data_IF_438271022564
#
_entry.id   IF_438271022564
#
_cell.length_a   1.000
_cell.length_b   1.000
_cell.length_c   1.000
_cell.angle_alpha   90.00
_cell.angle_beta   90.00
_cell.angle_gamma   90.00
#
_symmetry.space_group_name_H-M   'P 1'
#
loop_
_entity.id
_entity.type
_entity.pdbx_description
1 polymer ?
#
# COMPACT_ATOMS: atom_id res chain seq x y z
N UNK A 1 -12.23 -28.07 -34.95
CA UNK A 1 -13.46 -27.05 -34.36
C UNK A 1 -12.25 -25.64 -34.39
N UNK A 2 -12.30 -24.94 -35.44
CA UNK A 2 -13.32 -24.40 -36.25
C UNK A 2 -14.31 -23.50 -35.29
N UNK A 3 -14.51 -21.94 -35.63
CA UNK A 3 -15.57 -20.97 -35.38
C UNK A 3 -15.97 -20.58 -34.49
N UNK A 4 -15.69 -19.49 -33.96
CA UNK A 4 -16.61 -18.29 -33.86
C UNK A 4 -15.54 -16.95 -33.37
N UNK A 5 -14.97 -15.95 -34.14
CA UNK A 5 -14.96 -14.94 -33.85
C UNK A 5 -15.52 -13.98 -34.52
N UNK A 6 -16.23 -13.06 -34.18
CA UNK A 6 -16.75 -12.02 -34.49
C UNK A 6 -17.19 -10.86 -33.80
N UNK A 7 -16.59 -9.49 -33.39
CA UNK A 7 -17.64 -8.42 -33.64
C UNK A 7 -17.96 -7.80 -32.57
N UNK A 8 -17.46 -7.22 -31.70
CA UNK A 8 -16.91 -5.76 -30.76
C UNK A 8 -16.08 -4.77 -31.63
N UNK A 9 -16.67 -3.79 -32.90
CA UNK A 9 -16.04 -2.27 -32.79
C UNK A 9 -17.37 -1.56 -31.98
N UNK A 10 -17.14 -1.28 -30.69
CA UNK A 10 -17.51 -0.24 -30.21
C UNK A 10 -16.67 1.52 -30.70
N UNK A 11 -17.00 2.08 -31.68
CA UNK A 11 -16.71 3.55 -31.12
C UNK A 11 -17.20 3.88 -29.87
N UNK A 12 -16.52 4.51 -29.30
CA UNK A 12 -17.03 5.84 -28.73
C UNK A 12 -15.80 6.67 -28.60
N UNK A 13 -15.86 8.03 -29.57
CA UNK A 13 -15.28 8.94 -29.04
C UNK A 13 -15.82 9.93 -27.66
N UNK A 14 -14.72 9.58 -27.16
CA UNK A 14 -14.77 10.42 -25.81
C UNK A 14 -14.54 11.94 -25.73
N UNK A 15 -14.98 12.97 -25.03
CA UNK A 15 -14.79 14.06 -24.91
C UNK A 15 -13.53 14.59 -25.00
N UNK A 16 -13.02 15.90 -25.42
CA UNK A 16 -11.86 16.37 -25.46
C UNK A 16 -11.88 17.04 -23.96
N UNK A 17 -10.55 15.98 -22.70
CA UNK A 17 -10.40 16.63 -22.19
C UNK A 17 -9.24 18.12 -22.44
N UNK A 18 -9.59 19.00 -21.79
CA UNK A 18 -8.53 19.99 -22.24
C UNK A 18 -7.09 19.53 -22.00
N UNK A 19 -5.96 19.61 -23.01
CA UNK A 19 -4.47 19.04 -23.04
C UNK A 19 -4.11 20.42 -21.80
N UNK A 20 -3.82 19.99 -20.50
CA UNK A 20 -2.92 20.20 -19.57
C UNK A 20 -1.44 20.21 -20.64
N UNK A 21 -0.60 21.34 -20.71
CA UNK A 21 0.58 21.35 -21.26
C UNK A 21 1.68 20.24 -21.17
N UNK A 22 2.15 19.47 -21.96
CA UNK A 22 2.83 18.44 -22.01
C UNK A 22 4.25 18.83 -20.97
N UNK A 23 4.24 18.18 -19.81
CA UNK A 23 5.65 18.87 -19.25
C UNK A 23 6.56 18.00 -20.01
N UNK A 24 7.39 18.49 -21.15
CA UNK A 24 8.21 18.42 -21.50
C UNK A 24 9.37 17.37 -20.99
N UNK A 25 9.57 16.36 -20.37
CA UNK A 25 10.98 15.28 -20.28
C UNK A 25 12.24 16.19 -20.65
N UNK A 26 12.47 17.41 -20.07
CA UNK A 26 13.61 17.86 -20.33
C UNK A 26 14.53 17.39 -19.33
N UNK A 27 14.72 15.84 -19.12
CA UNK A 27 16.05 15.21 -18.33
C UNK A 27 17.28 16.36 -18.43
N UNK A 28 17.42 16.92 -17.00
CA UNK A 28 18.51 17.49 -16.72
C UNK A 28 20.03 16.25 -16.77
N UNK A 29 20.56 16.95 -17.80
CA UNK A 29 21.71 16.52 -18.60
C UNK A 29 23.33 16.26 -17.62
N UNK A 30 22.74 16.33 -16.07
CA UNK A 30 23.73 16.58 -15.44
C UNK A 30 23.59 15.73 -13.90
N UNK A 31 23.80 14.77 -13.52
CA UNK A 31 24.13 14.14 -12.23
C UNK A 31 25.12 13.84 -12.01
N UNK A 32 26.17 15.37 -11.63
CA UNK A 32 27.12 15.01 -11.35
C UNK A 32 27.78 14.33 -9.77
N UNK A 33 28.72 13.44 -9.88
CA UNK A 33 29.11 12.78 -9.06
C UNK A 33 29.21 13.45 -7.68
N UNK A 34 28.71 14.32 -6.59
CA UNK A 34 29.08 14.67 -5.53
C UNK A 34 30.08 13.34 -4.58
N UNK A 35 31.13 13.44 -4.68
CA UNK A 35 32.63 12.75 -3.90
C UNK A 35 32.27 13.32 -2.40
N UNK A 36 31.85 12.44 -1.73
CA UNK A 36 32.02 12.92 -0.42
C UNK A 36 33.48 13.60 0.32
N UNK A 37 33.22 15.02 0.78
CA UNK A 37 34.40 15.70 1.28
C UNK A 37 33.38 15.61 2.66
N UNK A 38 34.08 14.92 3.87
CA UNK A 38 33.64 15.26 5.05
C UNK A 38 33.45 16.39 5.39
N UNK A 39 32.96 16.73 6.29
CA UNK A 39 32.64 17.51 7.45
C UNK A 39 32.35 16.84 8.95
N UNK A 40 32.97 16.89 10.04
CA UNK A 40 32.60 16.21 11.26
C UNK A 40 32.05 17.37 11.78
N UNK A 41 30.58 16.54 12.29
CA UNK A 41 29.97 17.84 13.52
C UNK A 41 28.45 17.59 13.11
N UNK A 42 28.28 17.09 14.39
CA UNK A 42 27.10 16.89 15.07
C UNK A 42 25.84 17.42 15.14
N UNK A 43 24.70 16.45 15.06
CA UNK A 43 23.26 16.80 15.07
C UNK A 43 22.62 17.01 13.53
N UNK A 44 21.17 16.32 13.84
CA UNK A 44 20.48 16.10 13.26
C UNK A 44 20.09 15.22 11.36
N UNK A 45 20.10 13.78 12.01
CA UNK A 45 19.30 12.49 10.97
C UNK A 45 18.55 11.92 11.08
N UNK A 46 17.18 12.47 10.89
CA UNK A 46 16.19 11.55 11.32
C UNK A 46 14.84 12.78 10.76
N UNK A 47 14.39 12.60 9.37
CA UNK A 47 13.48 12.80 9.02
C UNK A 47 13.10 12.71 7.64
N UNK A 48 12.32 11.88 6.68
CA UNK A 48 11.97 11.34 5.81
C UNK A 48 11.06 9.60 5.36
N UNK A 49 10.45 9.49 4.75
CA UNK A 49 9.69 8.91 4.35
C UNK A 49 8.70 7.69 5.10
N UNK A 50 7.86 6.92 4.46
CA UNK A 50 6.11 6.54 4.39
C UNK A 50 5.10 7.04 3.83
N UNK A 51 5.21 7.45 2.63
CA UNK A 51 4.17 7.78 1.75
C UNK A 51 2.77 6.85 1.76
N UNK A 52 1.40 6.94 1.87
CA UNK A 52 0.04 6.37 2.63
C UNK A 52 0.32 5.00 1.90
N UNK A 53 0.79 3.63 2.79
CA UNK A 53 0.48 2.86 3.18
C UNK A 53 -0.79 2.28 3.92
N UNK A 54 -1.67 1.74 2.32
CA UNK A 54 -2.65 0.92 3.54
C UNK A 54 -2.30 0.44 4.44
N UNK A 55 -2.44 0.17 5.49
CA UNK A 55 -1.76 -0.27 6.43
C UNK A 55 -1.56 -1.87 6.35
N UNK A 56 -0.37 -2.46 6.33
CA UNK A 56 0.33 -3.58 6.70
C UNK A 56 0.93 -3.70 7.76
N UNK A 57 0.27 -3.65 8.58
CA UNK A 57 0.61 -3.46 10.24
C UNK A 57 2.40 -4.08 10.39
N UNK A 58 3.37 -2.97 10.38
CA UNK A 58 4.78 -3.02 11.13
C UNK A 58 4.77 -2.62 12.28
N UNK A 59 3.79 -2.93 13.68
CA UNK A 59 4.65 -2.45 15.19
C UNK A 59 5.79 -2.95 15.26
N UNK A 60 6.34 -1.92 16.01
CA UNK A 60 7.78 -2.27 16.58
C UNK A 60 7.02 -1.91 17.94
N UNK A 61 7.54 -2.86 19.03
CA UNK A 61 6.98 -3.03 20.63
C UNK A 61 8.85 -2.97 21.52
N UNK A 62 8.48 -1.56 22.03
CA UNK A 62 9.41 -0.82 22.26
C UNK A 62 10.13 -1.65 23.83
N UNK A 63 10.86 -2.78 23.93
CA UNK A 63 10.92 -3.93 25.28
C UNK A 63 11.90 -2.40 26.40
N UNK A 64 10.90 -2.72 27.24
CA UNK A 64 11.24 -2.08 28.69
C UNK A 64 11.34 -3.28 29.38
N UNK A 65 12.83 -3.16 29.89
CA UNK A 65 12.92 -4.44 31.04
C UNK A 65 12.55 -4.86 32.08
N UNK A 66 11.90 -5.57 32.98
CA UNK A 66 11.87 -6.00 34.54
C UNK A 66 11.36 -6.99 34.41
N UNK A 67 12.45 -7.89 35.38
CA UNK A 67 12.30 -8.81 36.45
C UNK A 67 11.08 -9.20 37.00
N UNK A 68 10.24 -9.62 37.29
CA UNK A 68 9.08 -9.96 38.56
C UNK A 68 8.53 -10.94 37.76
N UNK A 69 8.32 -12.91 37.96
CA UNK A 69 7.40 -13.57 37.63
C UNK A 69 6.29 -13.66 38.79
N UNK A 70 5.26 -13.66 37.98
CA UNK A 70 4.09 -14.16 37.96
C UNK A 70 2.78 -14.12 36.81
N UNK A 71 2.41 -15.68 36.73
CA UNK A 71 1.91 -16.13 35.65
C UNK A 71 0.59 -15.82 35.95
N UNK A 72 0.00 -14.62 35.10
CA UNK A 72 -1.49 -14.36 34.89
C UNK A 72 -2.14 -14.33 33.40
N UNK A 73 -2.97 -15.25 33.12
CA UNK A 73 -3.37 -15.02 31.96
C UNK A 73 -3.91 -13.30 31.42
N UNK A 74 -2.90 -13.48 29.83
CA UNK A 74 -2.91 -12.48 29.34
C UNK A 74 -4.28 -12.75 28.18
N UNK A 75 -5.00 -11.69 28.47
CA UNK A 75 -6.09 -11.70 27.30
C UNK A 75 -5.74 -10.93 26.16
N UNK A 76 -5.79 -11.25 25.10
CA UNK A 76 -5.47 -10.36 23.55
C UNK A 76 -6.14 -9.33 23.85
N UNK A 77 -6.13 -8.41 24.27
CA UNK A 77 -7.15 -6.96 23.85
C UNK A 77 -7.46 -7.02 22.45
N UNK A 78 -8.09 -6.48 22.17
CA UNK A 78 -8.37 -6.40 20.32
C UNK A 78 -7.41 -4.67 20.08
N UNK A 79 -6.74 -4.88 19.19
CA UNK A 79 -6.20 -3.42 18.65
C UNK A 79 -7.30 -2.04 18.80
N UNK A 80 -8.21 -2.02 18.97
CA UNK A 80 -8.78 -1.07 19.65
C UNK A 80 -8.44 -0.51 20.79
N UNK A 81 -7.97 -1.06 21.72
CA UNK A 81 -7.21 -1.17 23.03
C UNK A 81 -6.15 -0.84 23.08
N UNK A 82 -5.15 -1.03 22.67
CA UNK A 82 -3.74 -0.60 22.57
C UNK A 82 -3.59 0.55 22.04
N UNK A 83 -4.52 1.65 21.08
CA UNK A 83 -4.10 3.06 20.60
C UNK A 83 -4.53 3.77 22.01
N UNK A 84 -5.12 3.11 23.23
CA UNK A 84 -5.38 4.38 24.50
C UNK A 84 -3.84 4.67 24.97
N UNK A 85 -3.13 4.27 24.73
CA UNK A 85 -2.02 4.71 25.70
C UNK A 85 -0.64 5.93 24.31
N UNK A 86 -0.97 5.78 23.02
CA UNK A 86 -0.11 6.51 21.87
C UNK A 86 -0.97 8.10 21.18
N UNK A 87 -2.43 7.27 21.95
CA UNK A 87 -3.20 9.09 22.05
C UNK A 87 -3.10 10.25 22.46
N UNK A 88 -2.39 10.07 24.11
CA UNK A 88 -2.31 11.15 24.65
C UNK A 88 -1.06 12.37 23.94
N UNK A 89 0.17 12.27 23.33
CA UNK A 89 0.87 12.63 22.66
C UNK A 89 -0.07 13.59 21.48
N UNK A 90 -0.79 12.57 20.89
CA UNK A 90 -1.32 13.23 19.36
C UNK A 90 -2.65 13.98 19.88
N UNK A 91 -3.10 13.66 20.95
CA UNK A 91 -4.03 14.82 21.66
C UNK A 91 -4.09 15.95 21.73
N UNK A 92 -2.26 15.57 22.41
CA UNK A 92 -2.02 17.04 23.26
C UNK A 92 -1.05 17.88 22.09
N UNK A 93 -1.52 17.00 20.58
CA UNK A 93 -0.18 17.89 19.58
C UNK A 93 -1.37 18.47 19.08
N UNK A 94 -2.66 17.93 18.85
CA UNK A 94 -3.93 18.54 18.02
C UNK A 94 -4.15 19.66 18.94
N UNK A 95 -4.11 19.34 20.43
CA UNK A 95 -4.29 20.84 21.22
C UNK A 95 -3.74 22.28 21.14
N UNK A 96 -2.59 21.40 20.87
CA UNK A 96 -1.16 22.95 20.36
C UNK A 96 -1.74 23.30 19.25
N UNK A 97 -1.78 22.43 18.10
CA UNK A 97 -2.37 23.10 16.73
C UNK A 97 -3.57 23.87 17.11
N UNK A 98 -4.24 23.36 17.49
CA UNK A 98 -5.24 24.14 17.81
C UNK A 98 -5.57 25.75 18.78
N UNK A 99 -4.64 25.97 19.43
CA UNK A 99 -4.17 26.82 19.98
C UNK A 99 -3.02 28.44 19.15
N UNK A 100 -2.35 27.84 18.06
CA UNK A 100 -1.24 28.09 16.65
C UNK A 100 0.03 27.94 17.39
N UNK A 101 0.05 27.06 18.93
CA UNK A 101 1.45 26.57 19.56
C UNK A 101 2.23 25.40 18.25
N UNK A 102 2.51 26.05 17.25
CA UNK A 102 2.55 25.12 15.75
C UNK A 102 3.94 24.23 16.47
N UNK A 103 5.00 24.81 16.92
CA UNK A 103 5.76 24.40 17.59
C UNK A 103 5.69 23.12 18.50
N UNK A 104 5.24 23.55 19.32
CA UNK A 104 5.20 22.44 20.63
C UNK A 104 4.23 21.29 19.55
N UNK A 105 3.21 21.64 18.84
CA UNK A 105 2.28 20.89 18.09
C UNK A 105 3.06 19.78 17.70
N UNK A 106 4.18 20.49 16.71
CA UNK A 106 5.20 19.46 15.70
C UNK A 106 6.00 18.26 16.44
N UNK A 107 6.30 18.65 17.77
CA UNK A 107 6.98 18.24 18.82
C UNK A 107 6.18 17.26 19.46
N UNK A 108 5.12 17.32 19.36
CA UNK A 108 3.97 16.36 19.69
C UNK A 108 3.42 15.04 19.04
N UNK A 109 3.36 15.71 17.58
CA UNK A 109 3.00 14.65 16.75
C UNK A 109 4.24 13.46 16.48
N UNK A 110 5.87 14.22 16.35
CA UNK A 110 7.02 13.87 16.17
C UNK A 110 6.61 12.39 17.54
N UNK A 111 6.48 12.65 19.16
CA UNK A 111 6.96 11.98 19.92
C UNK A 111 5.82 10.68 19.34
N UNK A 112 4.58 11.24 19.02
CA UNK A 112 3.20 10.49 19.15
C UNK A 112 3.59 9.27 17.45
N UNK A 113 4.16 10.22 16.24
CA UNK A 113 4.76 8.84 14.76
C UNK A 113 5.90 7.91 15.46
N UNK A 114 6.72 8.70 16.25
CA UNK A 114 7.93 7.94 16.77
C UNK A 114 7.15 6.56 17.56
N UNK A 115 6.22 6.84 18.43
CA UNK A 115 5.37 5.30 18.84
C UNK A 115 4.60 4.77 17.67
N UNK A 116 4.90 5.36 16.73
CA UNK A 116 3.78 4.19 15.68
C UNK A 116 2.68 4.80 15.56
N UNK A 117 2.34 5.59 15.75
CA UNK A 117 0.85 6.36 15.53
C UNK A 117 0.76 6.95 14.30
N UNK A 118 0.40 6.60 12.84
CA UNK A 118 -0.09 7.14 11.34
C UNK A 118 -0.69 8.46 11.18
N UNK A 119 -1.43 8.56 11.97
CA UNK A 119 -2.33 9.98 11.58
C UNK A 119 -1.03 11.24 12.39
N UNK A 120 -0.28 10.85 13.47
CA UNK A 120 0.61 11.83 13.67
C UNK A 120 2.03 11.86 12.18
N UNK A 121 2.10 11.46 11.08
CA UNK A 121 2.56 11.84 10.25
C UNK A 121 1.90 12.69 9.17
N UNK A 122 0.95 12.70 8.63
CA UNK A 122 -0.12 13.27 8.01
C UNK A 122 -0.28 14.60 8.33
N UNK A 123 -0.06 14.96 9.85
CA UNK A 123 -0.41 15.93 11.16
C UNK A 123 1.44 16.82 10.86
N UNK A 124 2.32 16.12 11.17
CA UNK A 124 3.39 16.73 10.53
C UNK A 124 3.65 17.48 9.01
N UNK A 125 3.10 16.81 8.01
CA UNK A 125 3.16 17.27 6.69
C UNK A 125 2.88 18.67 6.95
N UNK A 126 1.64 18.28 7.81
CA UNK A 126 0.62 19.80 7.72
C UNK A 126 1.17 20.77 8.23
N UNK A 127 2.05 20.86 9.18
CA UNK A 127 2.75 21.91 10.07
C UNK A 127 4.12 21.86 9.48
N UNK A 128 5.12 21.00 8.73
CA UNK A 128 6.27 21.32 8.57
C UNK A 128 6.19 22.30 7.20
N UNK A 129 4.58 22.44 6.45
CA UNK A 129 4.52 23.57 5.28
C UNK A 129 4.30 24.57 5.72
N UNK A 130 4.20 25.29 6.84
CA UNK A 130 3.18 26.00 7.73
C UNK A 130 4.80 26.70 8.18
N UNK A 131 5.64 25.85 8.98
CA UNK A 131 6.91 26.22 9.65
C UNK A 131 8.31 26.70 8.72
N UNK A 132 8.14 26.12 7.25
CA UNK A 132 9.13 26.56 6.52
C UNK A 132 9.84 28.37 6.41
N UNK A 133 10.85 28.98 6.53
CA UNK A 133 11.14 30.18 5.84
C UNK A 133 11.58 29.86 4.36
N UNK A 134 10.46 31.15 3.90
CA UNK A 134 10.08 32.35 4.00
C UNK A 134 8.40 31.97 4.18
N UNK A 135 7.92 32.22 5.48
CA UNK A 135 6.54 31.80 5.81
C UNK A 135 5.70 31.76 4.28
N UNK A 136 4.56 30.77 4.17
CA UNK A 136 4.02 30.83 3.09
C UNK A 136 2.72 32.32 3.05
N UNK A 137 2.88 32.54 2.00
CA UNK A 137 2.13 34.08 1.95
C UNK A 137 0.47 33.42 2.02
N UNK A 138 -0.50 34.25 3.06
CA UNK A 138 -1.26 34.25 3.77
C UNK A 138 -2.49 33.44 2.60
N UNK A 139 -2.71 33.71 1.51
CA UNK A 139 -3.62 33.20 0.76
C UNK A 139 -2.90 31.65 0.38
N UNK A 140 -1.93 31.42 0.24
CA UNK A 140 -1.18 30.22 -0.19
C UNK A 140 -1.25 29.36 1.34
N UNK A 141 -0.87 29.61 1.81
CA UNK A 141 -1.64 28.90 3.56
C UNK A 141 -2.97 28.42 3.75
N UNK A 142 -3.77 29.77 3.39
CA UNK A 142 -5.24 28.99 3.62
C UNK A 142 -5.58 27.97 2.42
N UNK A 143 -5.20 27.30 1.02
CA UNK A 143 -5.75 26.92 0.38
C UNK A 143 -4.67 25.68 0.77
N UNK A 144 -3.43 25.34 1.86
CA UNK A 144 -2.78 24.49 2.24
C UNK A 144 -3.70 24.46 3.26
N UNK A 145 -3.78 24.69 4.63
CA UNK A 145 -4.89 24.32 5.41
C UNK A 145 -6.75 24.16 5.38
N UNK A 146 -7.22 24.84 4.31
CA UNK A 146 -8.78 24.09 3.69
C UNK A 146 -8.40 23.32 3.03
N UNK A 147 -7.32 22.54 2.50
CA UNK A 147 -7.26 21.38 2.01
C UNK A 147 -6.33 20.17 2.89
N UNK A 148 -5.96 20.49 3.29
CA UNK A 148 -5.78 19.40 4.81
C UNK A 148 -6.50 19.27 5.64
N UNK A 149 -7.30 20.03 5.91
CA UNK A 149 -8.88 19.67 6.80
C UNK A 149 -9.62 19.12 6.20
N UNK A 150 -10.40 18.88 4.50
CA UNK A 150 -11.10 18.21 3.90
C UNK A 150 -10.40 16.95 3.83
N UNK A 151 -8.69 16.48 3.44
CA UNK A 151 -8.41 15.96 3.52
C UNK A 151 -8.35 14.74 5.01
N UNK A 152 -8.27 15.41 5.84
CA UNK A 152 -8.43 15.31 7.52
C UNK A 152 -9.89 14.76 7.52
N UNK A 153 -10.96 15.09 7.37
CA UNK A 153 -12.31 14.88 7.76
C UNK A 153 -12.78 13.75 6.89
N UNK A 154 -12.16 13.34 5.40
CA UNK A 154 -12.14 12.39 4.98
C UNK A 154 -11.65 11.13 5.45
N UNK A 155 -10.06 11.17 5.71
CA UNK A 155 -9.36 10.33 6.75
C UNK A 155 -10.20 10.20 8.14
N UNK A 156 -10.90 10.82 8.77
CA UNK A 156 -11.53 10.47 9.77
C UNK A 156 -12.93 9.68 9.50
N UNK A 157 -13.64 9.75 8.44
CA UNK A 157 -14.75 9.00 8.34
C UNK A 157 -14.21 7.77 7.63
N UNK A 158 -13.28 7.42 6.84
CA UNK A 158 -12.51 6.50 5.96
C UNK A 158 -12.11 5.39 7.22
N UNK A 159 -11.44 5.69 8.69
CA UNK A 159 -10.93 5.16 9.91
C UNK A 159 -12.09 4.83 9.98
N UNK A 160 -13.31 5.46 10.54
CA UNK A 160 -14.50 5.05 11.47
C UNK A 160 -15.20 3.87 10.53
N UNK A 161 -15.31 4.01 8.94
CA UNK A 161 -16.29 3.12 9.04
C UNK A 161 -15.63 2.62 8.04
N UNK A 162 -14.80 2.37 7.61
CA UNK A 162 -13.70 1.79 6.52
C UNK A 162 -14.56 2.00 4.78
N UNK A 163 -15.30 3.30 4.71
CA UNK A 163 -16.53 3.51 3.36
C UNK A 163 -15.99 5.07 3.53
N UNK A 164 -16.28 4.88 1.77
CA UNK A 164 -15.89 6.36 1.40
C UNK A 164 -17.69 6.79 1.17
N UNK A 165 -17.79 7.71 2.18
CA UNK A 165 -19.60 8.19 1.81
C UNK A 165 -20.16 9.44 0.51
N UNK A 166 -20.54 9.98 0.00
CA UNK A 166 -20.25 11.02 -0.59
C UNK A 166 -19.70 12.26 0.01
N UNK A 167 -20.28 12.78 1.17
CA UNK A 167 -19.42 13.72 1.57
C UNK A 167 -18.28 13.53 1.77
N UNK A 168 -17.59 12.20 2.21
CA UNK A 168 -16.17 12.31 2.00
C UNK A 168 -15.16 12.27 0.66
N UNK A 169 -16.52 11.97 0.11
CA UNK A 169 -15.93 12.25 -1.41
C UNK A 169 -15.80 13.28 -1.80
N UNK A 170 -16.66 14.01 -1.45
CA UNK A 170 -16.57 15.71 -1.86
C UNK A 170 -15.70 16.71 -0.74
N UNK A 171 -15.34 16.06 0.05
CA UNK A 171 -14.28 16.45 0.91
C UNK A 171 -12.58 16.03 0.01
N UNK A 172 -12.65 15.19 -0.43
CA UNK A 172 -11.42 14.73 -1.50
C UNK A 172 -11.47 15.38 -2.80
N UNK A 173 -12.73 16.07 -3.79
CA UNK A 173 -12.85 16.38 -4.22
C UNK A 173 -12.35 17.96 -4.11
N UNK A 174 -12.75 18.84 -3.10
CA UNK A 174 -12.64 20.05 -2.77
C UNK A 174 -11.06 19.85 -2.13
N UNK A 175 -10.85 19.00 -1.30
CA UNK A 175 -8.95 18.56 -1.30
C UNK A 175 -8.09 18.56 -2.57
N UNK A 176 -8.79 18.34 -3.52
CA UNK A 176 -7.89 17.89 -4.83
C UNK A 176 -7.63 19.37 -5.50
N UNK A 177 -8.75 19.92 -6.00
CA UNK A 177 -8.94 21.61 -6.34
C UNK A 177 -7.79 22.26 -5.71
N UNK A 178 -8.07 22.57 -4.12
CA UNK A 178 -7.03 23.38 -3.63
C UNK A 178 -5.83 23.20 -3.97
N UNK A 179 -5.45 22.25 -3.44
CA UNK A 179 -4.17 21.34 -3.47
C UNK A 179 -3.06 21.65 -5.27
N UNK A 180 -4.32 21.57 -6.18
CA UNK A 180 -4.18 21.59 -7.42
C UNK A 180 -3.84 23.53 -7.97
N UNK A 181 -5.07 24.37 -7.26
CA UNK A 181 -4.79 25.65 -7.42
C UNK A 181 -3.56 25.90 -6.67
N UNK A 182 -2.90 25.45 -5.24
CA UNK A 182 -1.69 25.81 -4.77
C UNK A 182 -0.44 24.98 -5.85
N UNK A 183 -0.60 24.29 -6.90
CA UNK A 183 0.75 23.70 -7.34
C UNK A 183 0.89 24.67 -8.63
N UNK A 184 0.43 25.45 -8.98
CA UNK A 184 0.44 26.63 -9.90
C UNK A 184 1.51 27.92 -9.01
N UNK A 185 1.99 27.63 -8.23
CA UNK A 185 2.94 28.45 -7.52
C UNK A 185 4.21 27.95 -7.11
N UNK A 186 5.27 28.24 -7.09
CA UNK A 186 6.45 28.15 -6.38
C UNK A 186 6.51 28.56 -5.53
N UNK A 187 6.78 27.45 -4.84
CA UNK A 187 6.75 26.98 -3.27
C UNK A 187 8.12 26.44 -2.64
N UNK A 188 9.23 26.41 -3.57
CA UNK A 188 10.78 25.96 -3.05
C UNK A 188 10.42 24.59 -3.11
N UNK A 189 11.70 23.71 -3.05
CA UNK A 189 11.78 22.33 -3.25
C UNK A 189 11.11 21.71 -1.96
N UNK A 190 11.26 21.61 -1.07
CA UNK A 190 10.88 20.93 -0.16
C UNK A 190 8.82 21.08 0.41
N UNK A 191 8.50 22.29 -0.08
CA UNK A 191 6.62 22.44 -0.06
C UNK A 191 6.72 21.80 -1.10
N UNK A 192 7.32 22.18 -2.62
CA UNK A 192 6.22 21.44 -3.68
C UNK A 192 6.50 19.87 -3.35
N UNK A 193 7.35 19.31 -3.10
CA UNK A 193 7.41 17.91 -2.68
C UNK A 193 6.16 17.55 -1.54
N UNK A 194 6.42 17.91 -0.61
CA UNK A 194 5.58 17.70 0.30
C UNK A 194 3.90 17.83 -0.41
N UNK A 195 3.62 19.19 -1.27
CA UNK A 195 2.37 19.07 -1.82
C UNK A 195 2.33 17.85 -3.18
N UNK A 196 2.94 17.75 -3.62
CA UNK A 196 3.47 16.34 -4.93
C UNK A 196 2.86 15.04 -3.95
N UNK A 197 3.10 14.66 -3.01
CA UNK A 197 2.65 13.91 -1.96
C UNK A 197 1.41 13.81 -1.31
N UNK A 198 0.86 14.77 -0.75
CA UNK A 198 -0.40 15.02 -0.69
C UNK A 198 -1.32 14.75 -1.78
N UNK A 199 -1.10 15.70 -3.07
CA UNK A 199 -1.29 15.46 -4.37
C UNK A 199 -1.71 13.93 -4.58
N UNK A 200 -0.93 13.30 -4.53
CA UNK A 200 -0.70 12.15 -5.22
C UNK A 200 -1.65 10.67 -3.77
N UNK A 201 -1.84 11.47 -2.90
CA UNK A 201 -2.40 10.89 -1.62
C UNK A 201 -3.96 10.38 -2.13
N UNK A 202 -4.51 12.47 -2.35
CA UNK A 202 -6.03 12.55 -2.89
C UNK A 202 -6.23 11.98 -3.53
N UNK A 203 -5.43 11.80 -5.04
CA UNK A 203 -5.43 11.59 -6.36
C UNK A 203 -5.46 10.03 -5.97
N UNK A 204 -4.85 9.13 -5.47
CA UNK A 204 -4.74 7.26 -5.14
C UNK A 204 -6.27 7.08 -5.23
N UNK A 205 -6.74 8.23 -4.26
CA UNK A 205 -8.22 7.49 -3.52
C UNK A 205 -8.85 8.05 -5.24
N UNK A 206 -9.15 9.79 -5.45
CA UNK A 206 -10.18 9.91 -6.51
C UNK A 206 -10.06 9.13 -7.68
N UNK A 207 -8.75 8.35 -7.65
CA UNK A 207 -8.58 7.46 -9.78
C UNK A 207 -9.39 6.10 -9.28
N UNK A 208 -10.31 6.28 -8.40
CA UNK A 208 -10.96 4.66 -8.28
C UNK A 208 -12.17 5.39 -9.43
N UNK A 209 -12.46 6.35 -9.61
CA UNK A 209 -13.34 7.42 -10.89
C UNK A 209 -12.14 7.38 -11.57
N UNK A 210 -12.74 6.34 -12.90
CA UNK A 210 -11.84 6.70 -14.23
C UNK A 210 -11.62 8.54 -14.64
N UNK A 211 -12.54 9.58 -14.49
CA UNK A 211 -12.20 10.72 -14.21
C UNK A 211 -10.84 11.38 -13.56
N UNK A 212 -10.53 10.35 -12.95
CA UNK A 212 -9.05 11.61 -12.28
C UNK A 212 -8.26 10.49 -12.42
N UNK A 213 -8.07 8.98 -13.08
CA UNK A 213 -6.98 8.58 -13.25
C UNK A 213 -5.53 9.18 -13.93
N UNK A 214 -5.53 10.21 -14.95
CA UNK A 214 -4.75 10.86 -15.13
C UNK A 214 -4.30 11.67 -15.10
N UNK A 215 -4.88 12.49 -14.06
CA UNK A 215 -4.48 13.66 -12.80
C UNK A 215 -3.30 12.69 -11.97
N UNK A 216 -4.19 11.48 -11.09
CA UNK A 216 -3.13 10.62 -10.53
C UNK A 216 -2.11 9.86 -11.17
N UNK A 217 -2.16 10.03 -12.25
CA UNK A 217 -1.02 9.73 -12.96
C UNK A 217 0.27 10.51 -13.14
N UNK A 218 -0.53 11.95 -13.64
CA UNK A 218 0.39 13.21 -13.76
C UNK A 218 1.10 13.51 -12.69
N UNK A 219 0.31 13.46 -11.08
CA UNK A 219 0.42 14.01 -9.59
C UNK A 219 1.72 12.67 -9.56
N UNK A 220 1.62 11.67 -9.76
CA UNK A 220 2.90 10.60 -9.34
C UNK A 220 3.65 10.42 -9.69
N UNK A 221 3.88 10.84 -11.18
CA UNK A 221 5.35 11.77 -12.25
C UNK A 221 5.68 12.37 -11.23
N UNK A 222 4.86 13.98 -11.08
CA UNK A 222 5.62 14.51 -10.11
C UNK A 222 6.28 14.72 -9.28
N UNK A 223 5.86 13.90 -8.66
CA UNK A 223 6.52 13.30 -6.76
C UNK A 223 7.88 12.43 -7.31
N UNK A 224 7.46 11.44 -8.53
CA UNK A 224 9.00 10.55 -9.03
C UNK A 224 9.80 11.68 -9.38
N UNK A 225 9.65 12.98 -9.95
CA UNK A 225 10.95 13.56 -11.04
C UNK A 225 11.49 14.18 -10.46
N UNK A 226 10.89 14.76 -9.12
CA UNK A 226 11.28 15.79 -7.91
C UNK A 226 12.73 15.27 -7.01
N UNK A 227 13.77 15.97 -7.10
CA UNK A 227 14.75 15.54 -6.58
C UNK A 227 14.54 15.21 -5.34
N UNK A 228 14.04 15.59 -4.59
CA UNK A 228 14.01 14.88 -3.29
C UNK A 228 13.32 13.30 -3.30
N UNK A 229 12.01 13.11 -4.18
CA UNK A 229 11.84 11.65 -4.52
C UNK A 229 12.73 10.79 -4.97
N UNK A 230 13.07 11.88 -6.32
CA UNK A 230 14.42 10.77 -6.83
C UNK A 230 15.23 10.61 -5.70
N UNK A 231 16.36 10.97 -4.59
CA UNK A 231 16.88 10.70 -3.88
C UNK A 231 16.24 9.67 -2.92
N UNK A 232 15.20 9.28 -2.88
CA UNK A 232 14.25 8.82 -1.62
C UNK A 232 13.92 7.20 -2.70
N UNK A 233 14.68 6.29 -2.84
CA UNK A 233 14.57 5.23 -3.54
C UNK A 233 14.88 3.48 -2.84
N UNK A 234 14.49 2.91 -3.09
CA UNK A 234 14.57 1.60 -2.51
C UNK A 234 15.10 0.88 -3.11
N UNK A 235 16.65 0.24 -2.82
CA UNK A 235 17.17 -1.05 -3.25
C UNK A 235 16.27 -2.37 -2.66
N UNK A 236 15.58 -2.24 -2.35
CA UNK A 236 15.10 -3.62 -1.40
C UNK A 236 13.43 -3.49 -0.67
N UNK A 237 13.32 -4.34 -0.57
CA UNK A 237 12.01 -3.98 -0.04
C UNK A 237 11.51 -3.96 1.26
N UNK A 238 12.78 -3.78 2.50
CA UNK A 238 13.54 -3.16 3.91
C UNK A 238 13.77 -1.66 3.48
N UNK A 239 13.78 -1.59 2.56
CA UNK A 239 14.69 -0.15 2.17
C UNK A 239 13.48 1.18 2.84
N UNK A 240 13.99 1.40 4.05
CA UNK A 240 13.08 3.33 4.47
C UNK A 240 12.35 3.57 3.89
N UNK A 241 13.26 4.14 2.87
CA UNK A 241 12.94 5.09 1.71
C UNK A 241 12.40 4.41 0.21
N UNK A 242 11.26 4.48 0.00
CA UNK A 242 10.77 4.05 -1.27
C UNK A 242 9.82 4.85 -2.06
N UNK A 243 9.65 6.08 -2.18
CA UNK A 243 8.76 7.66 -2.57
C UNK A 243 9.14 7.65 -3.86
N UNK A 244 10.48 7.11 -4.59
CA UNK A 244 10.41 7.04 -5.99
C UNK A 244 9.77 5.88 -6.89
N UNK A 245 9.95 4.92 -6.25
CA UNK A 245 9.41 3.64 -6.45
C UNK A 245 7.80 3.62 -7.02
N UNK A 246 7.32 3.70 -5.28
CA UNK A 246 6.12 3.95 -5.25
C UNK A 246 5.68 5.10 -5.87
N UNK A 247 5.58 6.06 -6.20
CA UNK A 247 5.34 6.99 -7.45
C UNK A 247 5.38 6.68 -8.50
N UNK A 248 6.70 6.26 -9.17
CA UNK A 248 6.99 5.91 -10.72
C UNK A 248 6.13 4.74 -10.87
N UNK A 249 6.08 3.53 -9.98
CA UNK A 249 5.10 2.45 -10.30
C UNK A 249 3.17 3.00 -9.88
N UNK A 250 2.99 3.59 -9.14
CA UNK A 250 2.15 4.11 -9.50
C UNK A 250 1.76 4.77 -10.55
N UNK A 251 2.12 5.89 -11.55
CA UNK A 251 1.88 6.01 -12.41
C UNK A 251 1.88 5.39 -13.38
N UNK A 252 3.01 4.57 -13.40
CA UNK A 252 2.46 3.29 -14.68
C UNK A 252 1.29 2.80 -14.82
N UNK A 253 0.88 2.21 -13.21
CA UNK A 253 -0.30 1.68 -13.08
C UNK A 253 -1.39 2.84 -13.64
N UNK A 254 -1.55 3.50 -13.28
CA UNK A 254 -2.31 4.90 -13.84
C UNK A 254 -2.20 4.88 -15.51
N UNK A 255 -1.20 5.25 -16.10
CA UNK A 255 -1.22 4.61 -17.51
C UNK A 255 -1.55 3.55 -18.08
N UNK A 256 -1.37 2.67 -17.65
CA UNK A 256 -2.07 1.57 -18.38
C UNK A 256 -3.60 1.37 -17.54
N UNK A 257 -4.17 1.80 -17.19
CA UNK A 257 -5.52 1.87 -16.50
C UNK A 257 -5.88 2.95 -17.49
N UNK A 258 -5.65 3.70 -18.19
CA UNK A 258 -6.13 4.90 -19.26
C UNK A 258 -6.02 4.38 -20.74
N UNK A 259 -4.59 3.44 -20.89
CA UNK A 259 -4.84 3.21 -22.15
C UNK A 259 -3.64 4.21 -23.07
N UNK A 260 -2.81 4.47 -22.29
CA UNK A 260 -1.83 6.02 -22.40
C UNK A 260 -0.42 5.45 -22.49
N UNK A 261 -0.29 4.66 -23.32
CA UNK A 261 1.07 3.77 -23.89
C UNK A 261 2.39 4.47 -23.96
N UNK A 262 2.11 5.33 -24.77
CA UNK A 262 3.59 6.57 -24.68
C UNK A 262 3.51 6.71 -23.21
N UNK A 263 3.03 7.54 -22.80
CA UNK A 263 3.38 7.55 -21.19
C UNK A 263 3.66 6.87 -20.11
N UNK A 264 2.96 5.95 -19.92
CA UNK A 264 3.75 4.48 -19.63
C UNK A 264 5.18 4.38 -20.29
N UNK A 265 5.45 4.01 -21.45
CA UNK A 265 6.56 3.81 -21.67
C UNK A 265 7.96 4.64 -21.51
N UNK A 266 7.53 6.19 -21.39
CA UNK A 266 8.48 6.99 -20.92
C UNK A 266 8.40 6.82 -19.10
N UNK A 267 7.43 6.38 -18.54
CA UNK A 267 7.85 6.31 -17.12
C UNK A 267 8.48 5.26 -16.33
N UNK A 268 8.50 4.16 -17.61
CA UNK A 268 9.57 2.58 -17.48
C UNK A 268 11.05 2.84 -17.94
N UNK A 269 10.93 3.88 -18.68
CA UNK A 269 12.53 4.30 -19.47
C UNK A 269 13.31 4.87 -18.19
N UNK A 270 12.45 6.25 -17.55
CA UNK A 270 12.93 7.22 -16.78
C UNK A 270 13.32 6.10 -15.56
N UNK A 271 12.02 5.25 -15.03
CA UNK A 271 12.46 4.67 -13.95
C UNK A 271 13.86 3.28 -13.93
N UNK A 272 13.66 3.02 -15.35
CA UNK A 272 15.16 1.97 -15.40
C UNK A 272 16.73 2.57 -15.79
N UNK A 273 16.57 3.93 -15.98
CA UNK A 273 17.70 5.28 -16.32
C UNK A 273 18.13 5.11 -14.56
N UNK A 274 17.52 5.47 -13.65
CA UNK A 274 17.70 5.22 -12.30
C UNK A 274 18.63 4.86 -11.89
N UNK A 275 20.11 5.16 -11.40
CA UNK A 275 21.19 4.21 -11.06
C UNK A 275 21.01 3.45 -9.92
N UNK A 276 20.19 3.58 -8.91
CA UNK A 276 20.30 2.99 -7.52
C UNK A 276 19.00 2.70 -7.50
N UNK A 277 17.94 2.46 -7.88
CA UNK A 277 16.58 2.39 -7.44
C UNK A 277 16.06 0.80 -7.70
N UNK A 278 15.84 0.15 -7.46
CA UNK A 278 15.19 -1.00 -7.70
C UNK A 278 13.98 -1.56 -8.82
N UNK A 279 14.22 -0.73 -9.99
CA UNK A 279 13.38 -0.06 -10.80
C UNK A 279 13.67 -0.43 -12.23
N UNK A 280 14.54 -1.76 -12.38
CA UNK A 280 14.78 -1.94 -13.47
C UNK A 280 14.15 -3.30 -14.73
N UNK A 281 12.68 -2.79 -14.46
CA UNK A 281 11.50 -3.03 -15.18
C UNK A 281 11.77 -3.75 -16.32
N UNK A 282 11.81 -4.91 -16.79
CA UNK A 282 12.44 -5.47 -18.46
C UNK A 282 10.95 -5.98 -19.51
N UNK A 283 9.87 -5.46 -18.47
CA UNK A 283 8.56 -5.58 -19.19
C UNK A 283 7.29 -4.55 -19.09
N UNK A 284 6.18 -3.61 -19.09
CA UNK A 284 5.51 -2.77 -18.84
C UNK A 284 4.27 -3.60 -18.15
N UNK A 285 4.49 -5.20 -17.81
CA UNK A 285 3.38 -5.71 -17.39
C UNK A 285 3.86 -5.49 -15.88
N UNK A 286 5.11 -6.00 -15.41
CA UNK A 286 5.87 -6.83 -14.21
C UNK A 286 6.51 -5.15 -13.82
N UNK A 287 6.07 -4.39 -13.22
CA UNK A 287 6.25 -3.03 -12.31
C UNK A 287 6.24 -3.05 -11.03
N UNK A 288 6.56 -4.36 -10.15
CA UNK A 288 6.50 -3.80 -8.61
C UNK A 288 7.44 -2.76 -8.40
N UNK A 289 6.94 -2.68 -6.86
CA UNK A 289 7.68 -1.55 -5.95
C UNK A 289 9.22 -1.47 -6.05
N UNK A 290 9.61 -2.92 -6.11
CA UNK A 290 11.33 -3.29 -5.78
C UNK A 290 11.49 -4.69 -6.80
N UNK A 291 11.88 -4.33 -7.74
CA UNK A 291 12.42 -5.34 -9.15
C UNK A 291 13.63 -5.89 -9.30
N UNK A 292 14.19 -7.22 -9.29
CA UNK A 292 15.42 -7.85 -8.90
C UNK A 292 15.37 -8.54 -10.42
N UNK A 293 16.59 -8.23 -11.09
CA UNK A 293 16.72 -8.63 -12.41
C UNK A 293 17.31 -10.07 -12.40
N UNK A 294 17.41 -11.26 -13.23
CA UNK A 294 17.71 -12.34 -13.29
C UNK A 294 16.95 -13.51 -12.66
N UNK A 295 15.50 -12.99 -12.05
CA UNK A 295 14.33 -13.51 -12.27
C UNK A 295 13.62 -13.92 -13.39
N UNK A 296 13.07 -15.12 -13.42
CA UNK A 296 12.30 -15.33 -14.52
C UNK A 296 11.03 -14.63 -14.72
N UNK A 297 10.15 -14.00 -15.42
CA UNK A 297 9.07 -13.25 -15.18
C UNK A 297 7.88 -13.82 -16.34
N UNK A 298 7.44 -14.80 -15.55
CA UNK A 298 6.25 -14.95 -15.91
C UNK A 298 4.70 -14.90 -15.19
N UNK A 299 3.31 -14.47 -15.80
CA UNK A 299 2.31 -14.63 -14.94
C UNK A 299 1.68 -15.25 -14.35
N UNK A 300 1.95 -16.53 -14.67
CA UNK A 300 1.41 -17.88 -14.56
C UNK A 300 2.36 -19.29 -14.14
N UNK A 301 2.05 -19.78 -13.43
CA UNK A 301 3.22 -20.93 -12.48
C UNK A 301 2.42 -22.14 -12.35
N UNK A 302 3.33 -22.87 -13.15
CA UNK A 302 2.78 -24.48 -12.98
C UNK A 302 2.71 -25.45 -10.83
N UNK A 303 1.57 -25.46 -11.00
CA UNK A 303 1.85 -25.80 -8.84
C UNK A 303 3.12 -26.81 -9.16
N UNK A 304 2.72 -27.83 -9.97
CA UNK A 304 3.80 -29.39 -9.81
C UNK A 304 5.21 -28.48 -9.36
N UNK A 305 5.37 -27.34 -9.83
CA UNK A 305 6.87 -26.84 -9.22
C UNK A 305 7.07 -26.35 -7.81
N UNK A 306 6.37 -26.83 -6.93
CA UNK A 306 6.12 -26.46 -5.80
C UNK A 306 5.74 -27.32 -4.80
N UNK A 307 6.51 -28.04 -3.94
CA UNK A 307 5.95 -29.02 -2.83
C UNK A 307 5.13 -28.78 -1.85
N UNK A 308 5.02 -27.00 -1.35
CA UNK A 308 4.06 -27.18 -0.67
C UNK A 308 2.38 -27.13 -1.57
N UNK A 309 2.37 -26.89 -2.68
CA UNK A 309 1.38 -26.36 -3.40
C UNK A 309 0.59 -28.11 -3.88
N UNK A 310 1.56 -29.24 -4.05
CA UNK A 310 1.28 -30.43 -4.42
C UNK A 310 0.70 -30.92 -3.02
N UNK A 311 1.42 -30.25 -1.67
CA UNK A 311 0.96 -31.08 -0.45
C UNK A 311 -0.28 -30.56 0.03
N UNK A 312 -0.91 -29.18 -0.25
CA UNK A 312 -1.91 -28.40 0.00
C UNK A 312 -3.01 -29.11 -1.23
N UNK A 313 -2.88 -29.19 -2.25
CA UNK A 313 -4.03 -29.82 -3.08
C UNK A 313 -4.06 -31.06 -2.60
N UNK A 314 -3.16 -31.85 -2.66
CA UNK A 314 -3.08 -33.71 -1.94
C UNK A 314 -4.22 -33.48 -0.65
N UNK A 315 -4.04 -32.58 0.36
CA UNK A 315 -5.09 -32.35 1.56
C UNK A 315 -6.20 -31.92 0.63
N UNK A 316 -6.25 -30.94 0.53
CA UNK A 316 -7.55 -30.55 -0.42
C UNK A 316 -8.78 -31.94 -1.29
N UNK A 317 -7.47 -32.15 -1.77
CA UNK A 317 -8.14 -33.92 -2.92
C UNK A 317 -8.59 -34.89 -1.87
N UNK A 318 -8.11 -35.22 -0.83
CA UNK A 318 -8.38 -36.04 0.62
C UNK A 318 -10.13 -35.39 1.31
N UNK A 319 -11.08 -36.42 0.93
CA UNK A 319 -12.41 -36.23 1.81
C UNK A 319 -12.31 -35.89 2.92
N UNK A 320 -11.67 -36.03 3.57
CA UNK A 320 -11.70 -35.97 5.26
C UNK A 320 -10.87 -35.10 5.78
N UNK A 321 -9.43 -34.76 5.19
CA UNK A 321 -8.48 -33.60 5.30
C UNK A 321 -9.71 -32.06 4.27
N UNK A 322 -10.13 -32.15 3.29
CA UNK A 322 -11.33 -31.31 3.09
C UNK A 322 -12.71 -31.06 4.13
N UNK A 323 -13.23 -31.91 4.85
CA UNK A 323 -13.87 -31.58 5.60
C UNK A 323 -13.53 -31.12 6.67
N UNK A 324 -12.89 -31.53 7.46
CA UNK A 324 -11.94 -30.50 8.56
C UNK A 324 -11.81 -29.46 8.24
N UNK A 325 -11.16 -29.02 6.90
CA UNK A 325 -10.63 -27.59 6.67
C UNK A 325 -11.91 -26.89 6.81
N UNK A 326 -13.27 -27.50 6.14
CA UNK A 326 -14.18 -26.55 5.87
C UNK A 326 -15.07 -26.01 7.52
N UNK A 327 -15.39 -27.49 8.33
CA UNK A 327 -15.58 -27.02 9.32
C UNK A 327 -14.93 -26.35 10.41
N UNK A 328 -13.58 -26.20 9.98
CA UNK A 328 -12.81 -25.49 11.04
C UNK A 328 -12.82 -23.66 10.50
N UNK A 329 -13.07 -23.76 9.33
CA UNK A 329 -13.32 -22.52 8.50
C UNK A 329 -14.95 -22.08 9.07
N UNK A 330 -15.59 -23.12 9.11
CA UNK A 330 -17.46 -22.55 9.53
C UNK A 330 -17.45 -22.11 10.89
N UNK A 331 -16.59 -22.53 11.45
CA UNK A 331 -16.33 -22.37 13.24
C UNK A 331 -15.51 -20.75 13.01
N UNK A 332 -14.67 -20.37 12.17
CA UNK A 332 -13.88 -18.95 12.31
C UNK A 332 -14.62 -17.87 11.89
N UNK A 333 -16.14 -18.40 11.03
CA UNK A 333 -16.54 -17.68 10.08
C UNK A 333 -17.98 -16.99 11.33
N UNK A 334 -18.10 -18.24 12.29
CA UNK A 334 -19.55 -18.11 13.53
C UNK A 334 -18.39 -17.50 14.30
N UNK A 335 -17.09 -17.25 14.61
CA UNK A 335 -17.14 -16.32 15.28
C UNK A 335 -16.65 -14.69 14.98
N UNK A 336 -16.91 -14.39 13.21
CA UNK A 336 -16.59 -13.26 13.38
C UNK A 336 -14.99 -12.99 12.99
N UNK A 337 -14.14 -13.64 12.78
CA UNK A 337 -12.86 -14.20 12.71
C UNK A 337 -11.43 -12.93 12.12
N UNK A 338 -12.07 -12.76 11.47
CA UNK A 338 -11.65 -12.10 9.68
C UNK A 338 -12.29 -10.40 10.08
N UNK A 339 -10.65 -9.96 9.70
CA UNK A 339 -10.55 -8.79 9.76
C UNK A 339 -10.79 -8.39 8.52
N UNK A 340 -11.04 -7.17 8.41
CA UNK A 340 -11.12 -6.09 6.90
C UNK A 340 -10.01 -5.64 6.52
N UNK A 341 -9.67 -6.28 4.82
CA UNK A 341 -8.38 -5.48 4.24
C UNK A 341 -8.69 -3.78 4.09
N UNK A 342 -8.04 -3.46 4.05
CA UNK A 342 -7.54 -2.31 3.44
C UNK A 342 -6.99 -1.73 2.42
N UNK A 343 -7.43 -1.81 1.32
CA UNK A 343 -6.52 -1.69 0.00
C UNK A 343 -6.77 -0.06 -0.69
N UNK A 344 -6.24 -0.08 -1.25
CA UNK A 344 -5.67 1.26 -2.46
C UNK A 344 -6.74 1.22 -3.64
N UNK A 345 -6.00 -0.58 -3.74
CA UNK A 345 -6.94 -0.57 -5.19
C UNK A 345 -8.29 -1.47 -4.96
N UNK A 346 -8.99 -1.27 -3.43
CA UNK A 346 -10.22 -1.81 -3.61
C UNK A 346 -11.14 -0.71 -4.49
N UNK A 347 -12.57 -1.19 -4.66
CA UNK A 347 -13.15 -0.11 -5.67
C UNK A 347 -14.55 0.64 -4.37
N UNK A 348 -13.88 1.59 -4.02
CA UNK A 348 -14.60 2.28 -2.99
C UNK A 348 -14.99 3.83 -3.72
N UNK A 349 -16.58 3.56 -4.22
CA UNK A 349 -17.46 4.56 -5.87
C UNK A 349 -18.25 5.06 -4.61
N UNK A 350 -19.18 6.18 -4.46
CA UNK A 350 -20.36 6.55 -3.72
C UNK A 350 -20.80 6.74 -4.66
N UNK A 351 -22.07 6.10 -3.89
CA UNK A 351 -23.39 6.12 -4.94
C UNK A 351 -23.39 4.44 -6.14
N UNK A 352 -22.35 3.85 -5.71
CA UNK A 352 -22.71 2.50 -6.72
C UNK A 352 -23.57 2.07 -6.15
N UNK A 353 -24.63 1.86 -7.23
CA UNK A 353 -25.92 1.48 -6.64
C UNK A 353 -26.46 -0.58 -6.21
N UNK A 354 -25.04 -0.96 -6.09
CA UNK A 354 -24.94 -2.33 -5.37
C UNK A 354 -25.12 -1.55 -3.45
N UNK A 355 -26.72 -0.81 -3.59
CA UNK A 355 -27.43 -0.41 -1.85
C UNK A 355 -27.45 -1.69 -0.81
N UNK A 356 -27.25 -2.93 -1.71
CA UNK A 356 -26.69 -3.60 -0.70
C UNK A 356 -25.47 -3.37 0.71
N UNK A 357 -26.15 -3.50 1.85
CA UNK A 357 -25.07 -2.93 2.82
C UNK A 357 -24.03 -4.40 3.22
N UNK A 358 -23.66 -4.68 2.15
CA UNK A 358 -22.46 -5.74 2.47
C UNK A 358 -21.16 -5.19 1.25
N UNK A 359 -21.32 -3.75 0.93
CA UNK A 359 -19.74 -2.84 -0.27
C UNK A 359 -18.79 -4.10 -0.28
N UNK A 360 -18.85 -4.98 -1.48
CA UNK A 360 -18.26 -5.94 -1.19
C UNK A 360 -17.13 -6.38 -0.52
N UNK A 361 -16.93 -6.70 0.57
CA UNK A 361 -16.17 -6.93 1.48
C UNK A 361 -14.91 -7.28 1.35
N UNK A 362 -13.69 -7.16 0.90
CA UNK A 362 -12.44 -8.28 1.23
C UNK A 362 -12.07 -7.73 2.96
N UNK A 363 -11.76 -9.40 2.88
CA UNK A 363 -11.46 -9.46 4.70
C UNK A 363 -10.94 -10.89 4.68
N UNK A 364 -9.80 -10.97 5.66
CA UNK A 364 -8.81 -11.96 5.65
C UNK A 364 -8.20 -12.55 7.12
N UNK A 365 -8.23 -13.61 7.19
CA UNK A 365 -7.63 -14.20 8.69
C UNK A 365 -5.59 -14.78 8.39
N UNK A 366 -5.58 -13.45 8.67
CA UNK A 366 -3.77 -13.75 8.43
C UNK A 366 -3.47 -14.76 9.89
N UNK A 367 -2.84 -15.74 9.06
CA UNK A 367 -2.41 -17.13 9.52
C UNK A 367 -0.35 -16.56 9.91
N UNK A 368 -0.25 -15.93 9.55
CA UNK A 368 1.91 -15.31 9.60
C UNK A 368 1.66 -13.95 9.93
N UNK A 369 2.51 -13.83 11.14
CA UNK A 369 3.19 -12.45 11.83
C UNK A 369 4.17 -12.57 11.03
N UNK A 370 4.12 -11.45 10.19
CA UNK A 370 4.81 -10.68 9.49
C UNK A 370 6.44 -10.51 10.21
N UNK A 371 6.00 -10.01 11.53
CA UNK A 371 7.25 -9.77 12.65
C UNK A 371 7.96 -11.13 13.29
N UNK A 372 7.25 -11.75 13.19
CA UNK A 372 7.90 -12.68 14.21
C UNK A 372 8.41 -13.90 13.12
N UNK A 373 8.07 -13.88 11.75
CA UNK A 373 8.98 -14.53 11.02
C UNK A 373 8.17 -16.08 11.18
N UNK A 374 6.97 -16.47 11.70
CA UNK A 374 6.35 -17.22 12.14
C UNK A 374 4.56 -17.28 11.76
N UNK A 375 3.98 -18.65 11.97
CA UNK A 375 2.73 -18.40 12.06
C UNK A 375 2.18 -18.54 13.51
N UNK A 376 1.07 -17.44 13.20
CA UNK A 376 0.36 -16.70 14.58
C UNK A 376 -0.35 -18.72 15.06
N UNK A 377 0.47 -18.51 16.32
CA UNK A 377 -0.18 -20.13 17.09
C UNK A 377 -1.73 -19.93 17.51
N UNK A 378 -1.68 -19.05 17.91
CA UNK A 378 -3.39 -18.98 18.60
C UNK A 378 -4.45 -18.95 17.22
N UNK A 379 -3.84 -18.05 15.78
CA UNK A 379 -4.63 -18.24 14.94
C UNK A 379 -4.29 -19.58 14.30
N UNK A 380 -3.65 -20.31 14.12
CA UNK A 380 -3.43 -21.78 13.88
C UNK A 380 -4.44 -22.62 14.66
N UNK A 381 -4.47 -22.99 16.00
CA UNK A 381 -5.26 -23.57 16.73
C UNK A 381 -6.50 -23.51 16.28
N UNK A 382 -7.06 -22.04 15.78
CA UNK A 382 -8.70 -22.43 15.06
C UNK A 382 -8.51 -23.06 14.07
N UNK A 383 -7.86 -23.37 13.01
CA UNK A 383 -7.39 -23.96 11.41
C UNK A 383 -6.40 -24.84 11.71
N UNK A 384 -6.54 -26.11 12.76
CA UNK A 384 -5.30 -26.69 13.43
C UNK A 384 -4.87 -27.88 12.01
N UNK A 385 -6.10 -28.15 11.09
CA UNK A 385 -5.67 -28.73 9.82
C UNK A 385 -5.15 -28.00 8.60
N UNK A 386 -5.57 -26.90 8.61
CA UNK A 386 -4.69 -26.09 7.35
C UNK A 386 -3.32 -25.85 7.67
N UNK A 387 -3.30 -25.33 9.01
CA UNK A 387 -2.04 -25.36 9.77
C UNK A 387 -0.83 -26.47 9.64
N UNK A 388 -1.53 -27.74 9.89
CA UNK A 388 -0.85 -28.85 9.73
C UNK A 388 -0.10 -28.28 8.43
N UNK A 389 -0.66 -28.35 7.42
CA UNK A 389 0.08 -28.83 5.53
C UNK A 389 0.48 -27.37 5.54
N UNK A 390 0.71 -26.29 6.20
CA UNK A 390 1.23 -25.16 6.03
C UNK A 390 2.94 -25.48 6.77
N UNK A 391 2.96 -26.50 7.71
CA UNK A 391 4.25 -26.39 8.45
C UNK A 391 5.17 -27.31 7.52
N UNK A 392 7.04 -27.39 8.14
CA UNK A 392 7.43 -28.02 6.94
C UNK A 392 7.43 -29.59 7.79
N UNK A 393 7.46 -31.28 6.95
CA UNK A 393 7.19 -32.19 7.28
C UNK A 393 8.27 -32.60 8.27
N UNK A 394 9.73 -31.96 8.68
CA UNK A 394 10.88 -32.11 8.92
C UNK A 394 10.80 -31.77 10.41
N UNK A 395 10.46 -30.17 10.46
CA UNK A 395 9.83 -29.25 11.59
C UNK A 395 8.65 -28.66 11.89
N UNK A 396 7.84 -29.54 12.65
CA UNK A 396 6.58 -28.89 12.73
C UNK A 396 6.49 -27.38 13.32
N UNK A 397 7.30 -27.40 13.89
CA UNK A 397 7.57 -25.68 14.49
C UNK A 397 7.88 -24.68 13.28
N UNK A 398 8.33 -25.23 12.56
CA UNK A 398 8.69 -24.33 11.66
C UNK A 398 7.40 -24.07 10.17
N UNK A 399 7.19 -23.15 9.40
CA UNK A 399 6.83 -23.08 8.65
C UNK A 399 7.34 -23.62 7.00
N UNK A 400 6.86 -23.97 6.53
CA UNK A 400 7.27 -24.58 5.06
C UNK A 400 8.25 -23.78 4.73
N UNK A 401 9.76 -24.08 4.07
CA UNK A 401 10.57 -23.73 3.86
C UNK A 401 10.71 -22.66 2.37
N UNK A 402 9.44 -23.26 1.38
CA UNK A 402 9.27 -22.31 -0.07
C UNK A 402 7.84 -21.30 0.44
N UNK A 403 7.91 -21.29 1.76
CA UNK A 403 6.89 -20.03 1.66
C UNK A 403 8.13 -19.16 2.29
N UNK A 404 7.85 -17.83 1.82
CA UNK A 404 8.65 -16.64 1.92
C UNK A 404 8.29 -16.01 3.40
N UNK A 405 9.46 -15.52 4.09
CA UNK A 405 10.11 -15.25 5.27
C UNK A 405 9.25 -13.86 5.34
N UNK A 406 9.58 -12.85 4.17
CA UNK A 406 8.76 -11.84 4.44
C UNK A 406 7.54 -11.17 3.80
N UNK A 407 6.87 -12.39 4.26
CA UNK A 407 5.56 -12.43 3.54
C UNK A 407 4.03 -12.63 4.41
N UNK A 408 2.83 -12.91 3.70
CA UNK A 408 1.78 -12.93 3.96
C UNK A 408 1.30 -14.40 3.76
N UNK A 409 0.34 -14.72 4.89
CA UNK A 409 -0.53 -17.04 4.98
C UNK A 409 -1.29 -16.00 5.31
N UNK A 410 -2.45 -16.12 4.38
CA UNK A 410 -4.33 -15.66 4.91
C UNK A 410 -5.19 -16.66 4.26
N UNK A 411 -6.03 -16.35 4.81
CA UNK A 411 -7.33 -17.05 4.02
C UNK A 411 -7.86 -15.67 4.47
N UNK A 412 -8.15 -15.40 2.27
CA UNK A 412 -9.39 -14.28 2.51
C UNK A 412 -10.61 -14.74 1.90
N UNK A 413 -11.34 -13.70 2.37
CA UNK A 413 -12.67 -13.67 2.06
C UNK A 413 -13.00 -12.64 1.07
N UNK A 414 -13.99 -12.76 0.08
CA UNK A 414 -14.26 -11.86 -0.66
C UNK A 414 -16.08 -12.08 -0.82
N UNK A 415 -16.61 -11.02 -0.47
CA UNK A 415 -18.09 -10.94 -1.25
C UNK A 415 -18.36 -11.32 -2.83
N UNK A 416 -19.45 -11.44 -2.94
CA UNK A 416 -20.02 -11.41 -4.21
C UNK A 416 -20.15 -9.47 -4.42
N UNK A 417 -19.69 -9.45 -5.62
CA UNK A 417 -19.48 -8.43 -6.19
C UNK A 417 -18.48 -7.69 -6.05
N UNK A 418 -17.05 -7.86 -5.21
CA UNK A 418 -15.60 -8.15 -4.68
C UNK A 418 -14.82 -7.35 -6.25
N UNK A 419 -14.33 -5.84 -5.80
CA UNK A 419 -13.64 -5.76 -7.26
C UNK A 419 -12.29 -5.27 -6.51
N UNK A 420 -11.16 -5.82 -6.72
CA UNK A 420 -9.85 -5.40 -6.80
C UNK A 420 -9.17 -5.03 -8.11
N UNK A 421 -9.11 -3.18 -8.34
CA UNK A 421 -8.77 -3.02 -9.01
C UNK A 421 -7.28 -3.18 -10.06
N UNK A 422 -6.91 -2.88 -11.02
CA UNK A 422 -5.34 -3.32 -11.29
C UNK A 422 -4.36 -3.08 -10.69
N UNK A 423 -3.61 -3.77 -10.14
CA UNK A 423 -2.76 -3.28 -9.58
C UNK A 423 -1.12 -4.36 -9.53
N UNK A 424 -0.18 -4.00 -9.05
CA UNK A 424 1.28 -5.30 -9.33
C UNK A 424 1.86 -4.98 -7.16
N UNK A 425 2.06 -6.31 -7.08
CA UNK A 425 2.43 -6.63 -6.13
C UNK A 425 3.78 -6.17 -5.76
N UNK A 426 4.89 -6.04 -4.20
CA UNK A 426 5.69 -5.31 -4.00
C UNK A 426 7.53 -5.40 -4.47
N UNK A 427 7.42 -7.08 -4.79
CA UNK A 427 8.55 -7.78 -5.19
C UNK A 427 8.21 -8.63 -6.52
N UNK A 428 9.11 -8.99 -7.02
CA UNK A 428 9.19 -10.19 -8.03
C UNK A 428 9.98 -11.65 -7.71
N UNK A 429 10.18 -11.51 -6.59
CA UNK A 429 11.21 -11.94 -5.27
C UNK A 429 9.87 -13.07 -4.86
N UNK A 430 8.82 -12.74 -4.80
CA UNK A 430 7.70 -13.62 -4.22
C UNK A 430 6.61 -14.19 -5.62
N UNK A 431 5.87 -15.37 -4.78
CA UNK A 431 4.99 -15.46 -6.04
C UNK A 431 4.18 -16.07 -5.69
N UNK A 432 2.42 -16.03 -5.48
CA UNK A 432 1.48 -16.85 -5.58
C UNK A 432 1.40 -17.96 -6.95
N UNK A 433 0.81 -18.66 -7.18
CA UNK A 433 0.21 -19.78 -8.67
C UNK A 433 0.27 -18.45 -9.94
N UNK A 434 0.04 -17.43 -9.37
CA UNK A 434 0.56 -16.27 -10.52
C UNK A 434 1.51 -14.91 -9.92
N UNK A 435 2.41 -14.81 -10.30
CA UNK A 435 3.63 -13.59 -9.97
C UNK A 435 2.88 -12.48 -9.68
N UNK A 436 2.81 -12.10 -8.72
CA UNK A 436 1.95 -10.74 -7.88
C UNK A 436 2.43 -9.73 -8.38
N UNK A 437 3.81 -9.98 -8.95
CA UNK A 437 4.44 -8.62 -9.41
C UNK A 437 3.82 -7.71 -11.23
N UNK A 438 3.72 -8.83 -11.27
CA UNK A 438 2.58 -8.74 -12.81
C UNK A 438 1.34 -7.80 -12.36
N UNK A 439 0.74 -7.16 -13.37
CA UNK A 439 -0.53 -6.41 -13.11
C UNK A 439 -1.35 -7.36 -13.04
N UNK A 440 -2.74 -7.60 -12.45
CA UNK A 440 -3.53 -8.33 -11.97
C UNK A 440 -4.56 -7.71 -11.46
N UNK A 441 -5.72 -7.93 -11.34
CA UNK A 441 -6.84 -7.56 -10.99
C UNK A 441 -8.23 -8.96 -10.46
N UNK A 442 -9.09 -8.60 -9.71
CA UNK A 442 -10.02 -9.83 -9.15
C UNK A 442 -11.47 -9.07 -8.81
N UNK A 443 -12.56 -9.97 -9.74
CA UNK A 443 -13.69 -9.89 -9.50
C UNK A 443 -14.25 -11.52 -9.08
N UNK A 444 -15.17 -11.16 -8.34
CA UNK A 444 -16.05 -11.79 -8.17
C UNK A 444 -17.58 -11.85 -8.14
N UNK A 445 -17.78 -12.68 -9.42
CA UNK A 445 -19.35 -12.30 -9.75
C UNK A 445 -20.00 -13.25 -9.49
N UNK A 446 -19.74 -14.39 -8.31
CA UNK A 446 -20.56 -15.36 -7.77
C UNK A 446 -21.61 -15.01 -7.13
N UNK A 447 -22.41 -16.28 -6.67
CA UNK A 447 -23.69 -15.25 -5.57
C UNK A 447 -23.48 -15.71 -3.94
N UNK A 448 -22.50 -16.52 -3.95
CA UNK A 448 -21.90 -16.78 -2.61
C UNK A 448 -20.55 -16.48 -2.26
N UNK A 449 -20.20 -16.09 -0.87
CA UNK A 449 -18.94 -15.50 -0.61
C UNK A 449 -17.97 -16.64 -1.02
N UNK A 450 -16.74 -15.83 -1.71
CA UNK A 450 -15.29 -16.79 -1.77
C UNK A 450 -14.50 -16.93 -0.51
N UNK A 451 -14.03 -18.08 -0.60
CA UNK A 451 -12.75 -17.69 0.69
C UNK A 451 -11.88 -18.77 -0.64
N UNK A 452 -10.49 -18.02 -0.04
CA UNK A 452 -9.19 -18.62 -0.85
C UNK A 452 -8.00 -18.75 0.34
N UNK A 453 -7.35 -19.80 0.09
CA UNK A 453 -5.76 -19.90 0.64
C UNK A 453 -4.77 -19.08 -0.15
N UNK A 454 -4.44 -17.81 0.51
CA UNK A 454 -3.39 -16.81 -0.30
C UNK A 454 -2.00 -17.00 0.48
N UNK A 455 -1.36 -18.24 -0.29
CA UNK A 455 0.06 -18.10 0.55
C UNK A 455 1.42 -17.26 -0.22
N UNK A 456 2.29 -16.82 -0.02
CA UNK A 456 3.37 -16.23 -0.70
C UNK A 456 4.77 -16.93 -0.62
N UNK A 457 4.85 -17.63 -1.59
CA UNK A 457 5.71 -18.40 -1.68
C UNK A 457 7.20 -17.95 -2.68
N UNK A 458 8.26 -18.37 -2.33
CA UNK A 458 9.58 -17.68 -2.79
C UNK A 458 9.77 -18.37 -3.74
N UNK A 459 10.40 -17.14 -5.07
CA UNK A 459 10.59 -17.53 -6.03
C UNK A 459 11.63 -18.67 -6.42
N UNK A 460 10.98 -19.51 -7.27
CA UNK A 460 12.03 -21.14 -7.90
C UNK A 460 13.50 -20.46 -7.91
N UNK A 461 13.41 -19.43 -8.99
CA UNK A 461 14.74 -19.09 -9.24
C UNK A 461 15.55 -18.50 -7.95
N UNK A 462 14.93 -18.32 -6.92
CA UNK A 462 15.68 -17.36 -5.36
C UNK A 462 17.05 -18.35 -4.91
N UNK A 463 17.87 -17.41 -4.66
CA UNK A 463 19.28 -18.79 -4.07
C UNK A 463 18.69 -19.20 -2.69
N UNK A 464 18.74 -20.44 -2.31
CA UNK A 464 18.61 -20.95 -1.41
C UNK A 464 18.76 -19.76 0.50
N UNK A 465 19.29 -19.60 0.30
CA UNK A 465 20.20 -18.49 1.23
C UNK A 465 19.15 -17.17 1.14
N UNK A 466 18.78 -16.74 0.61
CA UNK A 466 17.93 -15.17 0.39
C UNK A 466 16.93 -15.21 1.52
#
# INVERSE_FOLDING_TARGET
MSAFCSLWRSSTAGPHLPTAPSPGFAVPSQLDAHRERGLSGTVCSALCAFGIVCAGMAYRKVRRGARGATQGHVVATSPAQDLAGTDAAFQQGAAHEAKGEIQEARQCFQKSMQAGYPRARTRLINIDMLLLDPALPGKLEALWVSAAQHYDSFEAEFLRTGHVSEESWQHLEAAATELTELAKFNLGDWRMYQLYGRLLDVYTVLSRDTKHVALAAQWAVQRAVHPLGQNAYATEESSEKDDFNQAITAAMLYYRRIGDQERLQNAMEFANKHPYAATHYQNSWQTPRTFHPGYRGQPWWEGDSFQLVQRLEGGWKDPDTRAKITEELDTLLSKGAFERVFSPSALVVPGSVNEDRNGAEWSEYLLYDPKSVKLDEAKCAGIPTLSSLLRDPSNKDAVHPEINKSTVVSILSLDPGARIMPHCGVTNRQLVMFDDSFEHSVYHAGKERRYILFAMLRHPDSPADA
#
